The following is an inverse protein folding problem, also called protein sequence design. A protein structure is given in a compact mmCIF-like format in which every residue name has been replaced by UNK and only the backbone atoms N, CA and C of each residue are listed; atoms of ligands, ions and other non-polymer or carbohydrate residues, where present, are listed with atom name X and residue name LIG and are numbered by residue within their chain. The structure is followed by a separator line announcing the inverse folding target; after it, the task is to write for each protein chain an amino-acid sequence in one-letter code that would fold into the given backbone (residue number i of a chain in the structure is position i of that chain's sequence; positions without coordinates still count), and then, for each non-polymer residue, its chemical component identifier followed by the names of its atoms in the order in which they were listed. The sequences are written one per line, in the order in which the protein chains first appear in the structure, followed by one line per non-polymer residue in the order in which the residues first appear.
data_IF_378548461577
#
_entry.id   IF_378548461577
#
_cell.length_a   1.000
_cell.length_b   1.000
_cell.length_c   1.000
_cell.angle_alpha   90.00
_cell.angle_beta   90.00
_cell.angle_gamma   90.00
#
_symmetry.space_group_name_H-M   'P 1'
#
loop_
_entity.id
_entity.type
_entity.pdbx_description
1 polymer ?
#
# COMPACT_ATOMS: atom_id res chain seq x y z
N UNK A 1 -18.32 -3.09 15.66
CA UNK A 1 -18.82 -1.51 14.89
C UNK A 1 -18.14 -0.46 16.13
N UNK A 2 -18.23 -0.60 17.43
CA UNK A 2 -17.65 0.72 18.34
C UNK A 2 -16.39 0.80 18.52
N UNK A 3 -15.48 0.04 18.09
CA UNK A 3 -14.23 -0.26 17.82
C UNK A 3 -13.76 0.72 16.70
N UNK A 4 -14.23 0.48 15.47
CA UNK A 4 -13.74 1.43 14.23
C UNK A 4 -14.19 3.13 14.62
N UNK A 5 -15.97 3.08 15.12
CA UNK A 5 -16.40 4.11 15.61
C UNK A 5 -15.57 5.11 16.17
N UNK A 6 -14.79 4.81 17.17
CA UNK A 6 -13.75 5.38 18.22
C UNK A 6 -12.49 5.48 17.20
N UNK A 7 -12.01 4.65 16.16
CA UNK A 7 -11.15 4.96 15.35
C UNK A 7 -11.02 6.23 14.58
N UNK A 8 -12.39 6.10 14.06
CA UNK A 8 -13.03 7.30 13.14
C UNK A 8 -12.47 8.52 13.00
N UNK A 9 -13.02 8.86 14.33
CA UNK A 9 -12.96 10.32 15.67
C UNK A 9 -11.06 10.66 15.48
N UNK A 10 -10.16 9.85 15.38
CA UNK A 10 -8.46 10.36 15.33
C UNK A 10 -8.41 10.60 13.97
N UNK A 11 -9.52 10.40 12.85
CA UNK A 11 -8.83 10.66 11.63
C UNK A 11 -9.26 12.00 11.38
N UNK A 12 -8.46 12.61 10.31
CA UNK A 12 -8.14 14.09 9.65
C UNK A 12 -9.23 13.89 8.89
N UNK A 13 -9.96 14.84 8.22
CA UNK A 13 -10.59 15.07 6.93
C UNK A 13 -9.45 15.67 5.60
N UNK A 14 -9.67 14.56 4.91
CA UNK A 14 -8.06 14.77 3.82
C UNK A 14 -6.92 14.03 4.37
N UNK A 15 -6.99 13.15 5.16
CA UNK A 15 -5.61 12.87 5.68
C UNK A 15 -5.48 11.40 4.54
N UNK A 16 -4.15 11.43 4.29
CA UNK A 16 -3.54 10.23 2.75
C UNK A 16 -4.12 8.91 3.60
N UNK A 17 -4.44 8.17 3.42
CA UNK A 17 -4.42 6.94 3.70
C UNK A 17 -4.28 5.61 2.66
N UNK A 18 -2.78 4.76 2.77
CA UNK A 18 -2.98 3.99 1.97
C UNK A 18 -3.90 2.56 1.97
N UNK A 19 -4.51 2.34 1.56
CA UNK A 19 -5.01 0.72 0.91
C UNK A 19 -4.02 -0.35 0.50
N UNK A 20 -4.21 -1.36 1.20
CA UNK A 20 -3.10 -2.51 0.40
C UNK A 20 -3.98 -3.98 1.09
N UNK A 21 -3.60 -4.71 0.75
CA UNK A 21 -3.79 -6.36 1.49
C UNK A 21 -2.83 -7.21 0.99
N UNK A 22 -2.73 -7.87 2.02
CA UNK A 22 -1.67 -8.71 2.27
C UNK A 22 -2.24 -10.76 2.25
N UNK A 23 -1.66 -11.64 2.17
CA UNK A 23 -1.83 -12.88 1.64
C UNK A 23 -1.36 -13.52 3.16
N UNK A 24 -2.50 -14.19 3.80
CA UNK A 24 -2.13 -14.97 5.10
C UNK A 24 -2.17 -16.91 4.63
N UNK A 25 -0.92 -17.35 4.20
CA UNK A 25 -0.83 -18.80 4.01
C UNK A 25 -1.69 -19.66 5.03
N UNK A 26 -2.42 -20.50 4.95
CA UNK A 26 -2.79 -21.57 5.18
C UNK A 26 -2.41 -23.00 5.27
N UNK A 27 -2.27 -24.23 6.24
CA UNK A 27 -2.06 -25.59 5.43
C UNK A 27 -3.39 -26.34 5.94
N UNK A 28 -4.40 -26.17 6.33
CA UNK A 28 -5.46 -26.52 6.75
C UNK A 28 -7.06 -25.66 6.14
N UNK A 29 -7.56 -26.68 5.82
CA UNK A 29 -9.48 -26.16 5.50
C UNK A 29 -10.29 -25.95 6.10
N UNK A 30 -10.10 -25.93 7.59
CA UNK A 30 -11.01 -25.75 8.57
C UNK A 30 -11.94 -24.83 8.03
N UNK A 31 -11.45 -23.46 7.96
CA UNK A 31 -11.95 -22.70 7.64
C UNK A 31 -12.54 -21.78 6.08
N UNK A 32 -13.94 -21.56 5.83
CA UNK A 32 -14.52 -21.34 5.04
C UNK A 32 -13.90 -20.68 3.86
N UNK A 33 -13.20 -19.67 4.18
CA UNK A 33 -12.26 -18.09 3.27
C UNK A 33 -11.13 -18.64 3.07
N UNK A 34 -10.53 -19.71 3.58
CA UNK A 34 -9.57 -20.59 3.24
C UNK A 34 -9.28 -21.10 1.86
N UNK A 35 -9.15 -20.13 0.80
CA UNK A 35 -9.35 -20.23 -0.91
C UNK A 35 -7.67 -20.38 -1.24
N UNK A 36 -7.62 -21.24 -2.92
CA UNK A 36 -6.75 -21.18 -3.59
C UNK A 36 -6.97 -19.62 -4.41
N UNK A 37 -5.80 -18.90 -4.32
CA UNK A 37 -5.65 -17.39 -5.34
C UNK A 37 -4.29 -17.19 -5.34
N UNK A 38 -4.23 -15.70 -5.97
CA UNK A 38 -2.79 -15.46 -6.32
C UNK A 38 -2.69 -14.84 -4.61
N UNK A 39 -1.16 -15.84 -4.31
CA UNK A 39 -1.14 -15.82 -2.92
C UNK A 39 0.58 -14.59 -3.09
N UNK A 40 0.41 -13.76 -2.21
CA UNK A 40 1.68 -12.52 -2.75
C UNK A 40 2.78 -13.09 -2.23
N UNK A 41 3.01 -14.01 -0.96
CA UNK A 41 4.11 -14.32 -0.58
C UNK A 41 4.83 -15.92 -1.69
N UNK A 42 4.17 -15.68 -2.82
CA UNK A 42 4.41 -16.83 -3.88
C UNK A 42 4.73 -18.01 -3.71
N UNK A 43 3.83 -18.36 -2.80
CA UNK A 43 3.61 -20.03 -2.07
C UNK A 43 2.38 -20.60 -2.29
N UNK A 44 2.57 -21.87 -2.78
CA UNK A 44 1.43 -22.76 -3.27
C UNK A 44 0.83 -23.17 -2.27
N UNK A 45 0.05 -22.50 -1.66
CA UNK A 45 -0.72 -22.54 -0.52
C UNK A 45 -2.31 -21.97 -0.59
N UNK A 46 -3.18 -22.33 0.11
CA UNK A 46 -4.35 -22.19 0.18
C UNK A 46 -4.00 -21.03 1.22
N UNK A 47 -4.86 -19.68 1.14
CA UNK A 47 -4.70 -18.33 1.94
C UNK A 47 -6.01 -18.06 2.13
N UNK A 48 -6.09 -16.85 3.04
CA UNK A 48 -7.18 -15.70 3.07
C UNK A 48 -6.05 -14.19 2.91
N UNK A 49 -7.16 -13.37 2.42
CA UNK A 49 -6.47 -11.92 2.07
C UNK A 49 -6.75 -10.68 3.11
N UNK A 50 -6.13 -10.02 3.96
CA UNK A 50 -5.92 -9.24 4.78
C UNK A 50 -5.85 -8.05 4.38
N UNK A 51 -6.89 -6.88 4.54
CA UNK A 51 -6.93 -5.49 4.04
C UNK A 51 -6.71 -4.80 5.05
N UNK A 52 -5.89 -3.51 4.96
CA UNK A 52 -5.74 -2.77 5.49
C UNK A 52 -5.72 -1.46 5.38
N UNK A 53 -6.16 -0.33 6.17
CA UNK A 53 -6.15 1.36 5.51
C UNK A 53 -5.27 1.79 7.12
N UNK A 54 -4.34 2.34 6.06
CA UNK A 54 -3.40 2.81 6.96
C UNK A 54 -2.95 4.60 6.96
N UNK A 55 -3.29 5.25 7.98
CA UNK A 55 -2.65 6.84 7.50
C UNK A 55 -1.23 6.83 7.08
N UNK A 56 -1.40 7.45 6.03
CA UNK A 56 0.61 8.27 6.11
C UNK A 56 1.25 9.58 6.78
N UNK A 57 0.31 10.56 7.51
CA UNK A 57 0.61 11.22 8.25
C UNK A 57 0.74 10.66 9.46
N UNK A 58 -0.39 10.25 10.17
CA UNK A 58 -0.56 9.44 11.77
C UNK A 58 0.73 8.50 11.58
N UNK A 59 0.64 7.46 10.69
CA UNK A 59 1.55 6.15 10.97
C UNK A 59 0.26 5.59 11.83
N UNK A 60 -0.81 5.32 11.35
CA UNK A 60 -1.43 4.21 12.57
C UNK A 60 -2.43 3.64 11.16
N UNK A 61 -2.61 2.19 12.02
CA UNK A 61 -3.88 1.53 10.68
C UNK A 61 -5.08 2.05 11.74
N UNK A 62 -6.00 2.31 10.65
CA UNK A 62 -7.65 2.38 11.09
C UNK A 62 -8.62 1.73 10.64
N UNK A 63 -8.28 0.47 9.80
CA UNK A 63 -9.22 -0.32 9.25
C UNK A 63 -8.43 -1.33 8.90
N UNK A 64 -9.13 -2.69 9.11
CA UNK A 64 -9.05 -4.22 8.81
C UNK A 64 -9.72 -4.64 7.76
N UNK A 65 -9.58 -5.80 6.70
CA UNK A 65 -10.76 -6.64 6.98
C UNK A 65 -10.43 -7.56 6.16
N UNK A 66 -10.76 -9.26 6.81
CA UNK A 66 -10.55 -10.48 5.82
C UNK A 66 -12.06 -10.68 4.62
N UNK A 67 -10.86 -11.46 3.74
CA UNK A 67 -11.98 -11.95 2.45
C UNK A 67 -11.22 -13.16 2.29
N UNK A 68 -12.03 -13.87 1.84
CA UNK A 68 -11.45 -15.55 0.95
C UNK A 68 -10.25 -15.33 0.00
N UNK A 69 -9.61 -15.91 0.38
CA UNK A 69 -8.53 -15.60 -0.38
C UNK A 69 -7.99 -15.99 -1.93
N UNK A 70 -9.70 -16.18 -2.70
CA UNK A 70 -10.14 -16.14 -4.28
C UNK A 70 -10.46 -14.72 -4.53
N UNK A 71 -10.53 -13.90 -3.60
CA UNK A 71 -10.88 -12.41 -3.85
C UNK A 71 -10.15 -11.71 -4.51
N UNK A 72 -9.76 -11.39 -5.66
CA UNK A 72 -9.19 -10.05 -6.01
C UNK A 72 -9.55 -8.60 -5.51
N UNK A 73 -7.93 -8.00 -5.35
CA UNK A 73 -7.93 -6.85 -4.44
C UNK A 73 -9.24 -5.76 -4.76
N UNK A 74 -9.11 -5.51 -6.26
CA UNK A 74 -10.27 -4.89 -6.99
C UNK A 74 -12.14 -5.27 -6.34
N UNK A 75 -12.11 -6.00 -5.83
CA UNK A 75 -13.62 -6.47 -5.30
C UNK A 75 -13.91 -6.33 -4.25
N UNK A 76 -12.65 -5.56 -3.41
CA UNK A 76 -12.55 -5.10 -1.64
C UNK A 76 -13.14 -3.96 -1.29
N UNK A 77 -12.68 -3.04 -2.25
CA UNK A 77 -13.03 -1.62 -2.69
C UNK A 77 -14.51 -1.08 -1.75
N UNK A 78 -15.38 -2.23 -2.92
CA UNK A 78 -17.01 -1.18 -2.55
C UNK A 78 -17.21 -1.78 -1.02
N UNK A 79 -16.87 -2.99 -0.32
CA UNK A 79 -17.12 -3.39 0.79
C UNK A 79 -16.46 -2.55 2.06
N UNK A 80 -15.12 -2.08 1.38
CA UNK A 80 -13.90 -1.18 2.26
C UNK A 80 -14.70 0.07 2.34
N UNK A 81 -14.90 0.74 1.62
CA UNK A 81 -16.00 1.93 1.59
C UNK A 81 -17.42 2.22 2.28
N UNK A 82 -17.78 0.87 2.15
CA UNK A 82 -19.44 0.38 2.90
C UNK A 82 -18.83 0.85 4.38
N UNK A 83 -18.34 0.02 4.72
CA UNK A 83 -17.84 0.02 6.31
C UNK A 83 -17.55 0.84 7.08
N UNK A 84 -16.59 1.91 5.85
CA UNK A 84 -15.68 3.04 6.96
C UNK A 84 -17.02 4.27 6.39
N UNK A 85 -17.92 4.00 6.05
CA UNK A 85 -19.17 5.12 5.71
C UNK A 85 -19.99 4.67 7.06
N UNK A 86 -20.48 3.61 7.35
CA UNK A 86 -20.88 3.12 8.37
C UNK A 86 -20.58 3.53 9.55
N UNK A 87 -18.74 3.05 9.92
CA UNK A 87 -18.38 3.54 11.32
C UNK A 87 -18.09 5.10 11.36
N UNK A 88 -18.61 6.11 10.25
CA UNK A 88 -18.55 7.52 10.09
C UNK A 88 -16.76 7.59 10.16
N UNK A 89 -16.00 7.36 9.03
CA UNK A 89 -14.92 7.87 8.59
C UNK A 89 -15.15 9.12 8.28
N UNK A 90 -14.16 10.38 8.26
CA UNK A 90 -14.29 11.35 7.02
C UNK A 90 -14.07 11.00 5.91
N UNK A 91 -14.28 11.89 5.20
CA UNK A 91 -13.62 11.45 3.71
C UNK A 91 -12.03 11.78 3.53
N UNK A 92 -11.05 10.93 3.73
CA UNK A 92 -9.82 10.93 3.52
C UNK A 92 -9.53 10.71 2.09
N UNK A 93 -8.15 10.64 1.49
CA UNK A 93 -7.79 10.76 0.08
C UNK A 93 -7.15 8.72 0.19
N UNK A 94 -7.81 8.52 -0.68
CA UNK A 94 -7.16 6.96 -0.65
C UNK A 94 -6.00 6.76 -1.73
N UNK A 95 -4.83 6.05 -1.10
CA UNK A 95 -3.49 5.68 -2.13
C UNK A 95 -3.60 4.10 -2.31
N UNK A 96 -4.11 3.85 -3.40
CA UNK A 96 -4.22 2.31 -4.27
C UNK A 96 -3.41 2.18 -5.14
N UNK A 97 -2.49 0.93 -4.86
CA UNK A 97 -1.98 0.10 -5.78
C UNK A 97 -2.19 -0.24 -7.04
N UNK A 98 -1.90 -0.43 -8.15
CA UNK A 98 -2.20 -0.57 -9.55
C UNK A 98 -3.46 -2.41 -9.63
N UNK A 99 -3.17 -2.74 -8.24
CA UNK A 99 -4.06 -4.05 -8.30
C UNK A 99 -5.68 -4.00 -7.64
N UNK A 100 -5.60 -2.53 -7.51
CA UNK A 100 -6.81 -2.48 -7.07
C UNK A 100 -7.35 -1.53 -8.21
N UNK A 101 -7.05 -1.37 -9.26
CA UNK A 101 -6.87 -0.48 -10.51
C UNK A 101 -8.11 -1.25 -11.89
N UNK A 102 -9.67 -0.54 -11.88
CA UNK A 102 -10.22 -1.15 -12.75
C UNK A 102 -11.28 -0.18 -13.27
N UNK A 103 -12.02 0.17 -13.67
CA UNK A 103 -13.00 1.44 -14.64
C UNK A 103 -14.35 0.89 -13.24
N UNK A 104 -14.89 0.00 -13.05
CA UNK A 104 -15.61 -0.17 -11.69
C UNK A 104 -15.10 0.76 -10.11
N UNK A 105 -14.09 0.14 -9.82
CA UNK A 105 -13.87 0.84 -8.56
C UNK A 105 -13.76 2.58 -8.93
N UNK A 106 -12.99 3.03 -10.22
CA UNK A 106 -13.14 4.71 -10.31
C UNK A 106 -14.06 5.18 -9.63
N UNK A 107 -15.81 4.47 -10.69
CA UNK A 107 -16.58 5.07 -10.52
C UNK A 107 -17.41 4.87 -9.39
N UNK A 108 -17.22 3.78 -9.07
CA UNK A 108 -17.38 3.94 -7.29
C UNK A 108 -16.98 5.13 -6.70
N UNK A 109 -15.66 5.21 -6.62
CA UNK A 109 -15.02 6.62 -6.31
C UNK A 109 -15.73 7.53 -6.57
N UNK A 110 -16.28 7.91 -7.88
CA UNK A 110 -17.31 9.25 -8.27
C UNK A 110 -18.05 9.13 -8.30
N UNK A 111 -18.87 8.18 -7.69
CA UNK A 111 -20.26 8.08 -7.30
C UNK A 111 -20.23 8.63 -5.78
N UNK A 112 -19.06 8.21 -5.14
CA UNK A 112 -19.33 8.69 -3.74
C UNK A 112 -18.94 9.43 -3.11
N UNK A 113 -18.07 10.74 -4.20
CA UNK A 113 -17.27 12.10 -3.71
C UNK A 113 -16.01 11.54 -3.17
N UNK A 114 -15.72 10.57 -3.52
CA UNK A 114 -14.31 9.94 -2.43
C UNK A 114 -12.97 9.96 -2.80
N UNK A 115 -12.18 10.85 -2.75
CA UNK A 115 -10.82 11.28 -3.04
C UNK A 115 -9.86 10.22 -3.20
N UNK A 116 -9.20 10.29 -4.02
CA UNK A 116 -8.05 9.45 -4.09
C UNK A 116 -6.70 9.24 -5.05
N UNK A 117 -5.93 8.73 -4.99
CA UNK A 117 -4.52 8.46 -5.98
C UNK A 117 -4.59 7.11 -6.20
N UNK A 118 -4.66 6.91 -7.43
CA UNK A 118 -4.63 4.94 -7.83
C UNK A 118 -2.95 5.55 -8.99
N UNK A 119 -2.40 4.16 -8.29
CA UNK A 119 -1.53 4.18 -9.57
C UNK A 119 -2.34 2.77 -10.89
N UNK A 120 -1.98 3.35 -11.95
CA UNK A 120 -3.00 3.10 -13.73
C UNK A 120 -1.84 2.03 -14.06
N UNK A 121 -2.18 1.22 -15.02
CA UNK A 121 -1.34 0.32 -15.92
C UNK A 121 -1.31 0.84 -17.07
N UNK A 122 -0.01 1.24 -17.32
CA UNK A 122 0.39 2.05 -18.67
C UNK A 122 -0.19 1.45 -19.73
N UNK A 123 -0.18 0.24 -19.78
CA UNK A 123 -1.36 -0.35 -21.09
C UNK A 123 -2.65 -0.31 -21.28
N UNK A 124 -3.21 0.36 -20.44
CA UNK A 124 -4.54 0.80 -20.38
C UNK A 124 -5.03 1.63 -21.19
N UNK A 125 -5.76 1.80 -22.24
CA UNK A 125 -5.91 2.56 -23.50
C UNK A 125 -5.86 4.24 -22.83
N UNK A 126 -6.33 4.71 -22.24
CA UNK A 126 -6.78 6.32 -21.60
C UNK A 126 -5.19 6.60 -21.28
N UNK A 127 -4.34 5.84 -21.18
CA UNK A 127 -2.75 6.09 -20.72
C UNK A 127 -2.37 6.16 -22.10
N UNK A 128 -2.20 4.93 -22.88
CA UNK A 128 -1.59 4.28 -23.98
C UNK A 128 -1.58 6.08 -24.61
N UNK A 129 -2.95 6.26 -25.57
CA UNK A 129 -3.16 7.38 -25.87
C UNK A 129 -2.64 8.63 -25.66
N UNK A 130 -2.46 9.17 -24.47
CA UNK A 130 -0.83 10.17 -23.94
C UNK A 130 -0.41 9.67 -24.04
N UNK A 131 0.98 8.97 -24.27
CA UNK A 131 2.16 8.35 -24.52
C UNK A 131 2.09 8.14 -26.22
N UNK A 132 1.11 8.02 -27.07
CA UNK A 132 1.13 7.91 -28.23
C UNK A 132 1.10 9.70 -28.49
N UNK A 133 0.32 10.40 -28.39
CA UNK A 133 1.26 12.24 -27.97
C UNK A 133 2.17 12.60 -28.64
N UNK A 134 3.52 11.89 -27.96
CA UNK A 134 4.85 11.84 -27.97
C UNK A 134 5.43 11.71 -29.41
N UNK A 135 4.85 10.97 -30.25
CA UNK A 135 5.17 10.14 -31.22
C UNK A 135 6.42 8.92 -31.06
N UNK A 136 7.19 9.24 -32.19
CA UNK A 136 7.89 8.33 -31.76
C UNK A 136 9.53 8.99 -30.80
N UNK A 137 10.38 8.77 -29.74
CA UNK A 137 11.21 9.33 -28.83
C UNK A 137 12.68 8.13 -28.76
N UNK A 138 13.72 8.67 -28.92
CA UNK A 138 14.71 7.58 -28.35
C UNK A 138 15.23 7.42 -27.40
N UNK A 139 15.10 8.88 -26.38
CA UNK A 139 15.94 9.10 -25.25
C UNK A 139 14.41 9.49 -24.03
N UNK A 140 14.38 10.34 -24.44
CA UNK A 140 12.74 11.21 -23.33
C UNK A 140 11.99 11.55 -24.37
N UNK A 141 10.19 11.80 -24.39
CA UNK A 141 9.40 12.40 -24.76
C UNK A 141 9.54 13.41 -24.69
N UNK A 142 9.47 14.72 -25.57
CA UNK A 142 9.02 16.09 -26.23
C UNK A 142 7.71 16.30 -25.35
N UNK A 143 8.11 17.56 -24.56
CA UNK A 143 6.90 18.17 -24.49
C UNK A 143 6.38 17.66 -22.51
N UNK A 144 7.50 16.94 -22.03
CA UNK A 144 7.12 16.87 -20.63
C UNK A 144 8.48 17.68 -19.55
N UNK A 145 7.32 17.68 -18.42
CA UNK A 145 8.10 18.84 -17.69
C UNK A 145 9.32 17.84 -16.65
N UNK A 146 10.42 18.52 -16.41
CA UNK A 146 11.57 17.58 -15.69
C UNK A 146 11.06 18.02 -14.17
N UNK A 147 11.14 17.36 -13.13
CA UNK A 147 11.39 17.71 -11.64
C UNK A 147 13.22 17.55 -11.66
N UNK A 148 13.91 18.28 -11.48
CA UNK A 148 15.41 18.52 -11.28
C UNK A 148 16.30 17.73 -10.00
N UNK A 149 15.17 17.34 -8.80
CA UNK A 149 15.01 16.65 -7.53
C UNK A 149 15.14 15.23 -7.92
N UNK A 150 14.22 14.29 -8.37
CA UNK A 150 13.62 13.41 -8.60
C UNK A 150 14.96 12.97 -9.81
N UNK A 151 14.83 13.81 -11.07
CA UNK A 151 15.06 13.67 -12.44
C UNK A 151 13.77 12.80 -13.22
N UNK A 152 12.76 13.11 -12.92
CA UNK A 152 11.35 12.56 -13.17
C UNK A 152 10.78 13.35 -14.14
N UNK A 153 10.26 12.71 -15.40
CA UNK A 153 9.97 13.89 -16.02
C UNK A 153 7.97 13.56 -16.18
N UNK A 154 7.64 14.64 -16.18
CA UNK A 154 5.88 13.99 -15.55
C UNK A 154 5.18 15.19 -16.83
N UNK A 155 3.73 14.87 -16.89
CA UNK A 155 2.96 15.72 -17.69
C UNK A 155 1.62 15.55 -16.85
N UNK A 156 1.00 16.24 -16.59
CA UNK A 156 -0.67 16.24 -15.98
C UNK A 156 -1.38 16.42 -16.80
N UNK A 157 -2.73 15.96 -17.12
CA UNK A 157 -4.17 15.77 -17.61
C UNK A 157 -5.34 15.62 -17.03
N UNK A 158 -6.15 17.03 -17.55
CA UNK A 158 -7.14 16.98 -17.27
C UNK A 158 -7.89 16.34 -18.17
N UNK A 159 -8.89 15.25 -17.00
CA UNK A 159 -9.67 13.99 -17.12
C UNK A 159 -10.80 14.54 -17.22
N UNK A 160 -12.03 14.32 -18.44
CA UNK A 160 -13.30 14.59 -18.46
C UNK A 160 -13.83 12.83 -18.06
N UNK A 161 -14.57 12.69 -17.04
CA UNK A 161 -15.49 11.56 -16.81
C UNK A 161 -16.48 11.57 -15.90
N UNK A 162 -17.97 10.85 -17.08
CA UNK A 162 -18.95 10.87 -16.73
C UNK A 162 -19.54 9.17 -16.25
N UNK A 163 -20.15 9.00 -15.12
CA UNK A 163 -20.60 8.01 -14.88
C UNK A 163 -22.40 7.82 -14.74
N UNK A 164 -23.32 7.18 -15.01
CA UNK A 164 -24.27 6.97 -14.57
C UNK A 164 -24.58 6.51 -13.15
N UNK A 165 -25.34 7.25 -12.38
CA UNK A 165 -25.95 7.29 -11.16
C UNK A 165 -27.18 7.06 -10.98
N UNK A 166 -27.19 6.74 -10.00
CA UNK A 166 -28.67 6.25 -9.62
C UNK A 166 -30.20 7.04 -10.14
N UNK A 167 -30.67 6.13 -10.72
CA UNK A 167 -32.19 6.88 -11.20
C UNK A 167 -31.53 7.45 -12.79
N UNK A 168 -30.79 7.16 -13.45
CA UNK A 168 -30.47 7.97 -14.34
C UNK A 168 -29.71 9.69 -14.54
N UNK A 169 -29.51 9.80 -13.66
CA UNK A 169 -28.73 10.88 -13.14
C UNK A 169 -26.99 10.62 -13.49
N UNK A 170 -26.88 11.81 -14.31
CA UNK A 170 -25.22 11.49 -14.67
C UNK A 170 -24.39 12.53 -13.67
N UNK A 171 -23.24 11.65 -12.83
CA UNK A 171 -22.39 12.00 -12.18
C UNK A 171 -21.06 12.28 -13.25
N UNK A 172 -21.11 13.60 -12.63
CA UNK A 172 -19.10 14.15 -12.97
C UNK A 172 -18.05 13.85 -12.33
N UNK A 173 -17.26 13.24 -12.94
CA UNK A 173 -15.60 13.22 -12.16
C UNK A 173 -15.11 14.87 -11.70
N UNK A 174 -15.37 14.81 -10.09
CA UNK A 174 -14.39 16.27 -9.61
C UNK A 174 -12.84 15.87 -9.85
N UNK A 175 -12.34 16.96 -10.38
CA UNK A 175 -11.10 17.20 -10.48
C UNK A 175 -10.42 15.58 -10.85
N UNK A 176 -10.92 14.92 -11.80
CA UNK A 176 -10.08 13.76 -12.70
C UNK A 176 -8.46 14.19 -13.33
N UNK A 177 -7.52 13.90 -12.34
CA UNK A 177 -6.25 14.29 -13.05
C UNK A 177 -5.53 12.82 -13.80
N UNK A 178 -5.13 12.58 -15.06
CA UNK A 178 -4.11 11.54 -15.37
C UNK A 178 -2.69 12.29 -14.99
N UNK A 179 -1.93 11.79 -13.89
CA UNK A 179 -0.27 12.03 -14.13
C UNK A 179 0.41 11.20 -14.60
N UNK A 180 1.00 11.48 -15.91
CA UNK A 180 2.24 10.52 -16.22
C UNK A 180 3.57 11.10 -16.28
N UNK A 181 4.44 9.73 -15.64
CA UNK A 181 5.80 10.20 -15.78
C UNK A 181 6.70 9.62 -16.04
N UNK A 182 7.77 9.61 -16.77
CA UNK A 182 8.87 8.83 -16.86
C UNK A 182 9.87 9.14 -16.83
N UNK A 183 10.67 7.99 -16.34
CA UNK A 183 12.07 7.77 -15.69
C UNK A 183 13.24 7.02 -16.86
N UNK A 184 13.98 7.96 -16.97
CA UNK A 184 14.67 7.08 -18.35
C UNK A 184 16.20 6.20 -17.84
N UNK A 185 16.10 6.00 -16.65
CA UNK A 185 17.16 4.72 -15.72
C UNK A 185 16.24 4.02 -15.57
N UNK A 186 14.89 4.20 -15.10
CA UNK A 186 13.65 2.85 -15.14
C UNK A 186 13.70 2.44 -16.56
N UNK A 187 13.61 3.31 -17.28
CA UNK A 187 13.43 3.09 -19.02
C UNK A 187 14.44 2.08 -19.39
N UNK A 188 15.97 2.56 -19.09
CA UNK A 188 17.05 1.72 -19.17
C UNK A 188 17.04 -0.03 -18.85
N UNK A 189 16.44 -0.17 -17.51
CA UNK A 189 16.88 -0.77 -17.22
C UNK A 189 15.55 -1.63 -17.12
N UNK A 190 14.51 -1.54 -18.02
CA UNK A 190 12.96 -2.62 -18.21
C UNK A 190 13.61 -2.59 -19.33
N UNK A 191 14.22 -2.26 -20.24
CA UNK A 191 14.97 -2.65 -21.91
C UNK A 191 15.49 -3.49 -21.83
N UNK A 192 16.35 -3.48 -21.16
CA UNK A 192 17.40 -4.39 -20.90
C UNK A 192 16.88 -6.15 -19.95
N UNK A 193 16.08 -6.00 -19.28
CA UNK A 193 15.13 -6.85 -18.81
C UNK A 193 14.12 -7.55 -19.44
N UNK A 194 13.60 -6.99 -20.46
CA UNK A 194 12.53 -7.18 -21.74
C UNK A 194 13.85 -8.31 -22.46
N UNK A 195 15.08 -7.73 -23.29
CA UNK A 195 16.01 -8.48 -23.86
C UNK A 195 16.88 -9.51 -23.10
N UNK A 196 16.63 -9.94 -21.64
CA UNK A 196 16.82 -11.18 -20.69
C UNK A 196 15.66 -11.61 -20.61
N UNK A 197 14.43 -11.35 -20.82
CA UNK A 197 13.06 -12.01 -20.74
C UNK A 197 12.98 -12.77 -22.17
N UNK A 198 12.97 -12.19 -23.27
CA UNK A 198 13.32 -12.62 -24.41
C UNK A 198 14.18 -13.90 -24.92
N UNK A 199 15.43 -13.70 -24.11
CA UNK A 199 16.14 -14.47 -24.42
C UNK A 199 16.06 -16.09 -23.38
N UNK A 200 15.40 -15.92 -22.11
CA UNK A 200 15.02 -16.97 -21.24
C UNK A 200 14.39 -17.29 -21.93
N UNK A 201 13.04 -17.15 -22.20
CA UNK A 201 11.77 -17.27 -23.11
C UNK A 201 12.41 -18.63 -24.50
N UNK A 202 13.31 -17.60 -25.20
CA UNK A 202 13.90 -18.43 -26.70
C UNK A 202 14.66 -19.76 -26.00
N UNK A 203 15.45 -19.99 -24.83
CA UNK A 203 15.82 -21.14 -24.78
C UNK A 203 15.00 -21.97 -24.29
N UNK A 204 14.16 -21.56 -23.25
CA UNK A 204 13.08 -22.75 -22.79
C UNK A 204 12.00 -23.37 -23.66
N UNK A 205 12.08 -22.43 -25.10
CA UNK A 205 11.17 -23.10 -25.49
C UNK A 205 12.03 -23.92 -27.11
N UNK A 206 13.07 -23.69 -26.99
CA UNK A 206 13.97 -24.49 -27.82
C UNK A 206 14.17 -25.88 -27.05
N UNK A 207 14.54 -25.14 -25.92
CA UNK A 207 14.84 -26.84 -24.72
C UNK A 207 13.36 -27.86 -25.04
N UNK A 208 12.03 -27.36 -24.95
CA UNK A 208 11.08 -27.95 -25.10
C UNK A 208 10.52 -28.43 -26.30
N UNK A 209 11.20 -27.61 -27.57
CA UNK A 209 11.31 -28.43 -28.83
C UNK A 209 12.33 -29.51 -29.55
N UNK A 210 13.10 -29.47 -28.71
CA UNK A 210 14.55 -30.14 -29.02
C UNK A 210 14.09 -31.71 -28.05
N UNK A 211 13.73 -31.69 -26.31
CA UNK A 211 12.96 -32.53 -26.36
C UNK A 211 11.23 -33.36 -26.52
N UNK A 212 10.79 -33.11 -27.12
CA UNK A 212 9.67 -32.91 -28.14
C UNK A 212 8.77 -33.23 -27.04
N UNK A 213 8.86 -32.19 -25.79
CA UNK A 213 7.80 -32.24 -24.71
C UNK A 213 6.53 -31.62 -24.95
N UNK A 214 5.37 -32.06 -24.59
CA UNK A 214 4.12 -31.29 -24.66
C UNK A 214 4.34 -30.17 -23.97
N UNK A 215 3.46 -29.02 -24.71
CA UNK A 215 3.01 -27.80 -24.12
C UNK A 215 2.19 -27.82 -23.17
N UNK A 216 1.98 -27.20 -22.25
CA UNK A 216 0.65 -26.80 -21.35
C UNK A 216 -0.40 -26.07 -21.99
N UNK A 217 -1.22 -25.80 -21.37
CA UNK A 217 -2.43 -25.11 -21.99
C UNK A 217 -2.21 -24.16 -22.96
N UNK A 218 -2.99 -23.18 -23.42
CA UNK A 218 -2.54 -21.95 -24.27
C UNK A 218 -2.53 -20.81 -23.35
N UNK A 219 -3.49 -20.78 -22.23
CA UNK A 219 -3.22 -19.77 -21.63
C UNK A 219 -1.84 -19.78 -21.04
N UNK A 220 -1.60 -21.03 -20.25
CA UNK A 220 -0.19 -20.56 -19.40
C UNK A 220 0.94 -20.91 -20.40
N UNK A 221 1.21 -20.95 -21.86
CA UNK A 221 2.11 -20.52 -22.89
C UNK A 221 1.76 -19.76 -23.24
N UNK A 222 1.19 -18.92 -23.72
CA UNK A 222 0.89 -17.20 -23.74
C UNK A 222 1.06 -16.44 -22.56
N UNK A 223 1.54 -16.85 -21.48
CA UNK A 223 1.76 -15.98 -19.89
C UNK A 223 2.85 -16.58 -20.15
N UNK A 224 4.25 -17.43 -20.12
CA UNK A 224 4.89 -18.01 -20.01
C UNK A 224 5.48 -17.09 -20.81
N UNK A 225 5.53 -17.29 -21.96
CA UNK A 225 5.94 -17.19 -23.69
C UNK A 225 5.79 -15.97 -24.07
N UNK A 226 5.11 -14.81 -23.19
CA UNK A 226 4.19 -13.49 -23.82
C UNK A 226 4.87 -12.52 -24.88
N UNK A 227 6.32 -12.73 -25.30
CA UNK A 227 7.14 -12.45 -26.53
C UNK A 227 7.42 -13.49 -27.58
N UNK A 228 6.29 -14.06 -27.44
CA UNK A 228 6.34 -15.36 -28.86
C UNK A 228 5.33 -15.38 -28.90
N UNK A 229 5.16 -15.26 -30.25
CA UNK A 229 4.03 -16.30 -30.83
C UNK A 229 4.49 -17.92 -31.19
N UNK A 230 3.64 -18.74 -30.69
CA UNK A 230 4.13 -20.23 -30.41
C UNK A 230 2.66 -21.19 -31.46
N UNK A 231 3.84 -21.70 -32.33
CA UNK A 231 2.89 -22.88 -33.19
C UNK A 231 2.76 -24.48 -32.43
N UNK A 232 1.81 -24.64 -32.70
CA UNK A 232 1.74 -25.94 -32.19
C UNK A 232 1.20 -27.13 -32.99
N UNK A 233 1.81 -28.17 -32.87
CA UNK A 233 1.36 -29.18 -34.04
C UNK A 233 -0.10 -30.23 -33.32
N UNK A 234 -0.60 -30.92 -33.77
CA UNK A 234 -2.16 -32.02 -33.11
C UNK A 234 -1.60 -32.30 -31.88
N UNK A 235 -0.72 -33.00 -31.77
CA UNK A 235 -0.23 -33.88 -30.48
C UNK A 235 0.30 -32.86 -29.50
N UNK A 236 -0.01 -31.42 -29.78
CA UNK A 236 0.22 -30.34 -28.59
C UNK A 236 1.91 -29.94 -28.54
N UNK A 237 2.78 -30.45 -29.51
CA UNK A 237 4.41 -29.91 -29.38
C UNK A 237 4.52 -28.96 -30.00
N UNK A 238 5.88 -28.57 -29.99
CA UNK A 238 5.97 -27.16 -30.34
C UNK A 238 6.00 -27.75 -32.05
N UNK A 239 5.10 -26.95 -33.23
CA UNK A 239 5.86 -26.77 -34.51
C UNK A 239 6.81 -25.95 -34.95
N UNK A 240 6.33 -24.49 -33.96
CA UNK A 240 7.71 -23.07 -34.82
C UNK A 240 7.22 -22.32 -33.55
N UNK A 241 7.87 -21.64 -32.98
CA UNK A 241 8.13 -19.79 -32.41
C UNK A 241 9.30 -19.05 -33.40
N UNK A 242 8.27 -18.13 -33.04
CA UNK A 242 8.53 -17.02 -33.62
C UNK A 242 8.25 -15.56 -32.72
N UNK A 243 9.48 -14.23 -32.72
CA UNK A 243 9.51 -13.09 -31.62
C UNK A 243 7.86 -12.75 -32.43
N UNK A 244 7.38 -12.20 -31.47
CA UNK A 244 5.93 -11.52 -31.13
C UNK A 244 6.94 -9.91 -31.41
N UNK A 245 6.71 -9.35 -32.34
CA UNK A 245 7.86 -8.24 -32.75
C UNK A 245 6.79 -6.80 -32.34
N UNK A 246 5.22 -7.04 -32.29
CA UNK A 246 3.95 -6.31 -32.06
C UNK A 246 4.13 -6.31 -30.88
N UNK A 247 4.50 -7.17 -29.69
CA UNK A 247 4.39 -7.08 -28.18
C UNK A 247 5.75 -6.49 -27.55
N UNK A 248 7.09 -6.85 -28.47
CA UNK A 248 8.70 -6.13 -28.15
C UNK A 248 8.19 -4.86 -28.17
N UNK A 249 7.80 -4.43 -29.40
CA UNK A 249 7.64 -2.78 -29.69
C UNK A 249 6.88 -2.09 -28.82
N UNK A 250 5.30 -3.01 -28.24
CA UNK A 250 4.74 -2.33 -27.39
C UNK A 250 5.50 -2.28 -25.81
N UNK A 251 5.98 -3.03 -25.52
CA UNK A 251 6.37 -3.30 -24.25
C UNK A 251 8.41 -2.16 -24.00
N UNK A 252 8.31 -1.96 -25.23
CA UNK A 252 9.67 -1.10 -25.11
C UNK A 252 8.86 0.43 -25.16
N UNK A 253 8.20 0.52 -26.17
CA UNK A 253 7.52 2.04 -26.09
C UNK A 253 6.86 2.25 -24.80
N UNK A 254 6.43 1.36 -23.84
CA UNK A 254 5.96 1.51 -22.72
C UNK A 254 6.78 1.48 -21.15
N UNK A 255 8.39 1.57 -21.45
CA UNK A 255 9.24 1.23 -20.82
C UNK A 255 9.54 3.01 -20.60
N UNK A 256 9.71 2.82 -18.81
CA UNK A 256 10.11 4.54 -18.16
C UNK A 256 8.56 4.92 -17.56
N UNK A 257 8.03 4.42 -18.31
CA UNK A 257 6.63 5.19 -18.25
C UNK A 257 5.90 4.50 -16.59
N UNK A 258 5.55 5.27 -15.93
CA UNK A 258 4.04 4.45 -14.88
C UNK A 258 3.16 6.28 -14.94
N UNK A 259 2.22 5.69 -14.59
CA UNK A 259 1.06 6.95 -13.95
C UNK A 259 0.28 6.86 -13.00
N UNK A 260 0.04 7.52 -12.71
CA UNK A 260 -1.21 7.82 -11.28
C UNK A 260 -2.42 8.77 -11.80
N UNK A 261 -3.36 8.57 -11.35
CA UNK A 261 -5.44 8.79 -11.48
C UNK A 261 -5.65 9.35 -9.83
N UNK A 262 -5.40 10.97 -10.10
CA UNK A 262 -5.97 11.34 -8.85
C UNK A 262 -7.17 11.79 -9.13
N UNK A 263 -8.54 11.63 -8.17
CA UNK A 263 -9.61 12.26 -8.21
C UNK A 263 -10.29 12.87 -6.82
N UNK A 264 -10.58 13.91 -7.12
CA UNK A 264 -11.46 15.28 -5.68
C UNK A 264 -10.14 15.76 -5.05
N UNK A 265 -8.90 15.75 -5.14
CA UNK A 265 -7.48 16.43 -4.77
C UNK A 265 -6.99 17.50 -6.16
N UNK A 266 -7.10 18.58 -4.81
CA UNK A 266 -5.88 19.55 -5.60
C UNK A 266 -4.87 19.23 -5.78
N UNK A 267 -3.99 18.33 -6.14
CA UNK A 267 -2.35 18.38 -6.28
C UNK A 267 -1.73 18.35 -7.54
N UNK A 268 -0.79 19.18 -8.07
CA UNK A 268 0.55 18.83 -8.83
C UNK A 268 1.07 17.75 -8.95
N UNK A 269 0.99 16.94 -9.88
CA UNK A 269 1.96 15.57 -10.76
C UNK A 269 3.05 15.43 -9.30
N UNK A 270 3.55 16.10 -9.29
CA UNK A 270 4.89 15.71 -8.26
C UNK A 270 4.22 15.65 -6.72
N UNK A 271 3.48 16.82 -6.53
CA UNK A 271 2.54 16.42 -5.24
C UNK A 271 2.24 14.91 -4.80
N UNK A 272 1.47 14.14 -6.10
CA UNK A 272 0.93 13.04 -6.28
C UNK A 272 1.48 12.14 -5.77
N UNK A 273 2.18 12.08 -6.55
CA UNK A 273 3.98 10.93 -6.89
C UNK A 273 4.60 11.21 -5.94
N UNK A 274 4.99 12.40 -4.90
CA UNK A 274 5.44 11.87 -3.50
C UNK A 274 4.31 11.56 -2.52
N UNK A 275 3.20 12.26 -2.31
CA UNK A 275 1.96 11.48 -1.85
C UNK A 275 2.03 9.82 -1.78
N UNK A 276 1.67 9.09 -3.38
CA UNK A 276 2.05 7.72 -3.59
C UNK A 276 3.24 7.02 -3.02
N UNK A 277 4.35 7.80 -3.06
CA UNK A 277 5.38 7.13 -2.63
C UNK A 277 6.05 6.79 -1.12
N UNK A 278 4.90 7.41 -0.37
CA UNK A 278 4.78 7.18 0.93
C UNK A 278 3.70 6.14 1.78
N UNK A 279 3.52 5.31 0.67
CA UNK A 279 2.72 4.12 0.62
C UNK A 279 3.73 2.87 1.09
N UNK A 280 5.13 2.99 0.65
CA UNK A 280 6.29 1.97 1.58
C UNK A 280 5.87 2.26 2.72
N UNK A 281 5.62 2.82 3.72
CA UNK A 281 5.12 2.78 5.11
C UNK A 281 4.55 1.93 5.48
N UNK A 282 3.49 1.26 4.81
CA UNK A 282 2.07 0.18 4.42
C UNK A 282 2.96 -1.22 4.23
N UNK A 283 3.92 -0.90 3.51
CA UNK A 283 4.71 -2.37 3.04
C UNK A 283 5.32 -2.82 3.90
N UNK A 284 6.40 -1.91 5.10
CA UNK A 284 6.67 -1.64 6.06
C UNK A 284 5.72 -2.59 7.31
N UNK A 285 4.82 -2.29 7.14
CA UNK A 285 3.96 -2.18 8.57
C UNK A 285 3.72 -3.80 8.26
N UNK A 286 3.42 -4.46 7.08
CA UNK A 286 3.23 -5.77 6.57
C UNK A 286 4.14 -6.51 6.92
N UNK A 287 5.07 -6.19 6.56
CA UNK A 287 6.67 -7.05 6.89
C UNK A 287 7.04 -7.09 8.58
N UNK A 288 6.79 -6.12 9.49
CA UNK A 288 6.81 -6.12 10.90
C UNK A 288 5.32 -6.93 11.28
N UNK A 289 4.36 -6.82 10.66
CA UNK A 289 3.16 -8.00 11.33
C UNK A 289 3.71 -9.54 10.96
N UNK A 290 4.05 -9.91 9.78
CA UNK A 290 4.59 -10.88 9.48
C UNK A 290 5.70 -11.26 10.09
N UNK A 291 6.74 -10.95 10.34
CA UNK A 291 8.14 -11.27 10.35
C UNK A 291 8.24 -11.10 12.51
N UNK A 292 7.34 -9.85 13.09
CA UNK A 292 7.99 -9.51 14.31
C UNK A 292 6.54 -10.15 14.99
N UNK A 293 5.39 -10.30 14.75
CA UNK A 293 4.10 -10.23 15.11
C UNK A 293 3.93 -12.11 15.00
N UNK A 294 4.84 -12.26 14.18
CA UNK A 294 4.60 -14.11 13.31
C UNK A 294 3.23 -14.19 12.69
N UNK A 295 2.79 -13.29 12.27
CA UNK A 295 1.63 -13.62 11.65
C UNK A 295 1.68 -13.78 10.18
N UNK A 296 3.21 -14.66 9.77
CA UNK A 296 2.86 -14.85 8.89
C UNK A 296 2.01 -16.48 8.07
N UNK A 297 1.37 -16.87 9.11
CA UNK A 297 0.18 -18.52 8.75
C UNK A 297 -0.82 -18.17 9.51
N UNK A 298 -1.78 -18.71 8.98
CA UNK A 298 -3.29 -18.84 9.47
C UNK A 298 -2.88 -19.92 10.49
N UNK A 299 -3.18 -20.08 11.81
CA UNK A 299 -2.59 -20.86 12.73
C UNK A 299 -4.47 -21.20 13.75
N UNK A 300 -5.51 -20.62 12.75
CA UNK A 300 -6.84 -20.94 14.00
C UNK A 300 -7.65 -21.92 13.13
N UNK A 301 -8.13 -22.36 13.66
CA UNK A 301 -9.22 -23.77 14.17
C UNK A 301 -10.63 -23.33 13.42
N UNK A 302 -10.91 -22.51 14.27
CA UNK A 302 -12.43 -21.70 14.47
C UNK A 302 -12.36 -20.15 13.77
N UNK A 303 -13.57 -19.98 13.23
CA UNK A 303 -14.23 -18.31 12.95
C UNK A 303 -13.38 -17.74 13.74
N UNK A 304 -14.30 -17.99 15.16
CA UNK A 304 -13.82 -17.18 16.39
C UNK A 304 -12.40 -16.97 16.62
N UNK A 305 -11.70 -17.86 17.14
CA UNK A 305 -10.32 -17.80 17.27
C UNK A 305 -9.81 -17.12 16.08
N UNK A 306 -9.85 -17.10 14.71
CA UNK A 306 -9.74 -15.94 13.55
C UNK A 306 -9.82 -14.64 13.84
N UNK A 307 -11.08 -14.62 14.23
CA UNK A 307 -11.48 -13.28 14.50
C UNK A 307 -10.95 -12.27 15.58
N UNK A 308 -11.07 -13.06 16.90
CA UNK A 308 -10.12 -12.75 18.06
C UNK A 308 -8.75 -12.60 17.81
N UNK A 309 -7.97 -13.33 17.06
CA UNK A 309 -6.45 -13.05 16.99
C UNK A 309 -6.46 -12.07 15.49
N UNK A 310 -7.35 -11.70 15.14
CA UNK A 310 -6.76 -10.50 14.02
C UNK A 310 -7.44 -9.40 14.79
N UNK A 311 -8.15 -8.98 15.79
CA UNK A 311 -8.16 -8.31 16.68
C UNK A 311 -6.82 -7.82 17.16
N UNK A 312 -6.48 -8.63 18.02
CA UNK A 312 -5.27 -8.87 19.25
C UNK A 312 -4.42 -8.24 18.10
N UNK A 313 -4.38 -8.71 16.82
CA UNK A 313 -2.92 -8.26 15.81
C UNK A 313 -3.15 -6.43 15.52
N UNK A 314 -4.45 -6.48 14.81
CA UNK A 314 -4.72 -4.90 14.64
C UNK A 314 -4.08 -4.15 16.14
N UNK A 315 -4.82 -4.87 16.93
CA UNK A 315 -4.53 -3.54 18.15
C UNK A 315 -3.05 -3.72 18.67
N UNK A 316 -2.21 -4.60 18.71
CA UNK A 316 -0.82 -4.73 18.67
C UNK A 316 -0.25 -3.93 17.43
N UNK A 317 -0.48 -4.11 16.44
CA UNK A 317 -0.30 -3.29 15.33
C UNK A 317 -0.24 -1.72 15.57
N UNK A 318 -1.74 -1.30 16.50
CA UNK A 318 -2.05 0.18 16.36
C UNK A 318 -0.94 0.40 17.48
N UNK A 319 -0.41 -0.63 18.83
CA UNK A 319 0.52 0.49 19.30
C UNK A 319 2.02 0.26 19.19
N UNK A 320 2.22 -0.55 18.33
CA UNK A 320 3.73 -0.71 17.85
C UNK A 320 4.09 0.60 16.88
N UNK A 321 2.87 1.10 16.11
CA UNK A 321 2.89 1.96 15.01
C UNK A 321 2.90 3.52 15.67
N UNK A 322 2.20 3.42 17.02
CA UNK A 322 2.13 4.54 18.42
C UNK A 322 3.13 4.99 18.61
N UNK A 323 4.40 3.21 18.90
CA UNK A 323 5.76 3.25 19.87
C UNK A 323 6.64 3.78 18.81
N UNK A 324 6.68 3.30 17.31
CA UNK A 324 7.39 4.22 16.17
C UNK A 324 7.26 5.36 15.68
N UNK A 325 6.22 5.91 16.22
CA UNK A 325 5.86 7.66 16.00
C UNK A 325 6.49 8.19 16.73
N UNK A 326 6.31 8.03 18.24
CA UNK A 326 6.83 8.63 19.08
C UNK A 326 8.81 8.39 19.24
N UNK A 327 9.49 7.85 19.25
CA UNK A 327 10.44 6.85 18.99
C UNK A 327 10.95 7.95 17.54
N UNK A 328 10.12 8.05 16.76
CA UNK A 328 10.64 8.91 15.41
C UNK A 328 10.68 10.62 15.58
N UNK A 329 9.50 10.60 16.28
CA UNK A 329 9.22 12.24 16.52
C UNK A 329 9.51 12.91 17.78
N UNK A 330 10.70 12.17 18.29
CA UNK A 330 11.63 12.92 19.76
C UNK A 330 12.99 12.42 19.51
N UNK A 331 13.48 12.63 21.01
CA UNK A 331 14.95 12.23 21.32
C UNK A 331 15.31 10.93 21.16
N UNK A 332 14.41 10.01 21.43
CA UNK A 332 14.47 8.76 21.46
C UNK A 332 14.94 8.15 20.12
N UNK A 333 14.95 8.85 19.38
CA UNK A 333 16.20 8.28 18.28
C UNK A 333 17.13 8.06 18.41
N UNK A 334 17.96 8.98 18.93
CA UNK A 334 19.17 9.10 19.21
C UNK A 334 19.70 8.26 20.18
N UNK A 335 18.81 8.35 21.13
CA UNK A 335 18.51 6.80 22.21
C UNK A 335 18.83 5.43 22.09
N UNK A 336 17.95 5.10 21.01
CA UNK A 336 17.41 3.66 20.63
C UNK A 336 17.64 4.02 19.07
N UNK A 337 18.34 2.52 19.17
CA UNK A 337 18.68 1.57 17.30
C UNK A 337 16.90 1.31 16.56
N UNK A 338 16.03 1.42 17.61
CA UNK A 338 14.44 1.28 17.19
C UNK A 338 13.53 1.15 18.01
N UNK A 339 12.00 1.07 17.62
CA UNK A 339 11.11 1.16 17.91
C UNK A 339 10.96 0.04 18.93
N UNK A 340 11.62 -1.01 18.65
CA UNK A 340 11.61 -2.22 19.66
C UNK A 340 12.51 -2.19 20.77
N UNK A 341 14.02 -1.43 20.52
CA UNK A 341 14.68 -1.31 21.93
C UNK A 341 13.86 -0.74 22.73
N UNK A 342 13.15 0.19 22.31
CA UNK A 342 12.29 1.35 22.98
C UNK A 342 11.23 0.03 24.48
N UNK A 343 10.97 -0.66 23.33
CA UNK A 343 9.99 -1.47 24.11
C UNK A 343 10.61 -2.67 24.96
N UNK A 344 11.58 -2.80 24.50
CA UNK A 344 12.72 -3.93 25.03
C UNK A 344 12.96 -3.12 26.70
N UNK A 345 13.71 -1.98 26.35
CA UNK A 345 13.99 -0.92 27.99
C UNK A 345 13.17 -1.60 29.12
N UNK A 346 11.88 -0.97 28.25
CA UNK A 346 11.01 -0.96 29.78
C UNK A 346 10.61 -2.71 30.56
N UNK A 347 10.40 -3.86 29.65
CA UNK A 347 10.36 -4.89 29.95
C UNK A 347 10.92 -5.09 31.01
N UNK A 348 12.31 -4.81 31.50
CA UNK A 348 12.45 -4.63 32.94
C UNK A 348 12.36 -4.35 34.09
N UNK A 349 11.11 -3.23 33.67
CA UNK A 349 10.16 -2.81 34.95
C UNK A 349 9.42 -3.80 35.07
N UNK A 350 9.00 -3.86 36.60
CA UNK A 350 8.38 -5.18 37.30
C UNK A 350 7.33 -4.32 38.12
N UNK A 351 6.05 -5.00 38.16
CA UNK A 351 5.13 -4.78 39.38
C UNK A 351 4.94 -5.99 40.17
N UNK A 352 5.28 -6.20 41.60
CA UNK A 352 5.83 -6.85 42.46
C UNK A 352 4.27 -6.49 43.06
N UNK A 353 3.04 -7.81 43.19
CA UNK A 353 2.10 -7.91 44.23
C UNK A 353 2.05 -8.64 44.88
N UNK A 354 2.08 -8.65 46.26
CA UNK A 354 2.16 -9.42 47.24
C UNK A 354 0.63 -9.68 47.62
N UNK A 355 -0.21 -11.07 48.34
CA UNK A 355 -1.64 -10.87 49.06
C UNK A 355 -1.68 -9.53 50.24
N UNK A 356 -2.20 -8.78 50.32
CA UNK A 356 -2.87 -7.73 51.15
C UNK A 356 -1.67 -7.00 51.46
N UNK A 357 -0.63 -6.99 50.67
CA UNK A 357 0.42 -5.40 50.85
C UNK A 357 0.36 -4.35 49.50
N UNK A 358 1.15 -3.22 49.54
CA UNK A 358 1.11 -2.62 48.75
C UNK A 358 1.64 -2.83 47.76
N UNK A 359 1.37 -2.44 46.34
CA UNK A 359 1.84 -2.98 45.01
C UNK A 359 3.56 -2.03 45.15
N UNK A 360 4.15 -3.19 44.94
CA UNK A 360 6.06 -2.47 44.20
C UNK A 360 6.51 -2.03 43.17
N UNK A 361 6.57 -1.25 42.38
CA UNK A 361 7.13 -1.15 40.98
C UNK A 361 8.51 -1.00 41.15
N UNK A 362 9.19 -1.54 40.55
CA UNK A 362 10.68 -1.33 40.20
C UNK A 362 10.98 0.30 39.82
N UNK A 363 12.66 0.69 40.38
CA UNK A 363 12.54 1.79 39.92
C UNK A 363 12.49 1.88 38.23
N UNK A 364 12.36 3.53 38.08
CA UNK A 364 12.32 3.85 36.43
C UNK A 364 13.86 5.04 36.40
N UNK A 365 14.58 4.15 36.00
CA UNK A 365 16.54 4.29 35.70
C UNK A 365 16.82 4.79 34.11
N UNK A 366 17.29 6.09 34.03
CA UNK A 366 18.06 6.57 32.87
C UNK A 366 17.36 6.28 31.80
N UNK A 367 17.16 5.67 30.71
CA UNK A 367 16.58 5.67 29.52
C UNK A 367 15.61 5.39 29.75
N UNK A 368 14.72 4.93 30.92
CA UNK A 368 13.60 4.54 31.00
C UNK A 368 12.50 5.52 31.31
N UNK A 369 13.08 7.19 32.14
CA UNK A 369 12.36 8.12 32.48
C UNK A 369 12.44 8.75 31.32
N UNK A 370 13.20 8.84 30.43
CA UNK A 370 13.05 9.12 28.86
C UNK A 370 12.06 9.03 28.25
N UNK A 371 12.25 7.75 28.26
CA UNK A 371 10.61 7.01 27.73
C UNK A 371 9.29 7.56 28.14
N UNK A 372 8.99 7.35 29.37
CA UNK A 372 7.86 7.98 30.35
C UNK A 372 7.65 9.08 29.86
N UNK A 373 8.80 10.10 29.64
CA UNK A 373 8.56 11.56 29.73
C UNK A 373 8.04 11.73 27.88
N UNK A 374 9.19 10.74 26.57
CA UNK A 374 8.37 11.44 25.54
C UNK A 374 7.20 10.43 25.42
N UNK A 375 6.75 9.46 25.84
CA UNK A 375 5.18 9.17 26.17
C UNK A 375 4.18 9.49 26.68
N UNK A 376 4.51 10.59 28.14
CA UNK A 376 3.57 11.93 28.63
C UNK A 376 3.38 10.55 29.74
N UNK A 377 3.47 9.81 30.12
CA UNK A 377 2.65 9.03 31.32
C UNK A 377 3.57 9.16 32.39
N UNK A 378 3.18 9.05 33.65
CA UNK A 378 3.64 9.80 35.03
C UNK A 378 4.08 8.50 35.59
N UNK A 379 5.11 8.55 36.05
CA UNK A 379 6.05 7.50 36.73
C UNK A 379 5.48 7.27 37.93
N UNK A 380 4.84 5.98 38.26
CA UNK A 380 4.06 5.71 39.46
C UNK A 380 4.63 5.80 40.77
N UNK A 381 3.90 6.34 41.74
CA UNK A 381 4.24 6.67 42.93
C UNK A 381 4.82 4.65 43.63
N UNK A 382 5.52 5.25 44.34
CA UNK A 382 6.17 4.06 44.80
C UNK A 382 7.07 3.23 44.41
N UNK A 383 7.57 3.64 42.91
CA UNK A 383 8.75 3.03 42.26
C UNK A 383 10.03 3.43 42.45
N UNK A 384 10.50 3.77 43.94
CA UNK A 384 11.72 4.44 44.52
C UNK A 384 12.52 5.38 44.03
N UNK A 385 11.68 5.92 42.78
CA UNK A 385 12.66 7.34 42.18
C UNK A 385 12.03 8.46 42.51
N UNK A 386 13.03 9.25 43.23
CA UNK A 386 13.24 10.58 43.86
C UNK A 386 13.10 11.67 42.33
N UNK A 387 11.77 11.70 41.35
CA UNK A 387 11.84 12.55 40.12
C UNK A 387 11.40 13.97 40.25
N UNK A 388 12.61 14.42 39.89
CA UNK A 388 12.66 16.17 39.70
C UNK A 388 11.70 16.41 38.57
N UNK A 389 10.63 16.65 38.32
CA UNK A 389 10.21 17.04 37.09
C UNK A 389 11.16 18.23 36.20
N UNK A 390 11.54 17.79 35.14
CA UNK A 390 12.13 18.77 34.43
C UNK A 390 10.82 19.49 33.75
N UNK A 391 10.23 20.39 33.77
CA UNK A 391 9.35 20.80 32.41
C UNK A 391 10.02 20.80 31.06
N UNK A 392 9.92 19.51 30.51
CA UNK A 392 10.22 19.63 29.03
C UNK A 392 9.23 20.87 28.77
N UNK A 393 9.74 21.28 28.27
CA UNK A 393 8.81 22.80 26.80
C UNK A 393 8.87 21.83 25.56
N UNK A 394 8.11 21.33 25.39
CA UNK A 394 6.98 20.25 24.23
C UNK A 394 7.22 21.75 23.13
N UNK A 395 7.69 21.92 22.30
CA UNK A 395 7.03 22.47 20.95
C UNK A 395 6.15 22.28 20.10
N UNK A 396 5.37 23.00 20.71
CA UNK A 396 4.42 22.62 20.21
C UNK A 396 4.04 22.95 18.82
N UNK A 397 3.94 21.80 17.82
CA UNK A 397 4.24 21.43 16.38
C UNK A 397 2.93 23.05 16.03
N UNK A 398 3.37 23.87 15.43
CA UNK A 398 2.98 25.16 15.11
C UNK A 398 1.57 24.99 14.00
N UNK A 399 0.07 25.11 14.62
CA UNK A 399 -0.67 24.99 13.61
C UNK A 399 0.12 25.92 11.98
N UNK A 400 -0.68 25.07 11.19
CA UNK A 400 -0.66 25.76 9.84
C UNK A 400 -1.26 26.98 9.99
N UNK A 401 0.01 27.96 9.72
CA UNK A 401 -0.50 29.75 9.60
C UNK A 401 -1.56 29.71 8.67
N UNK A 402 -2.58 30.22 8.79
CA UNK A 402 -3.62 30.70 8.23
C UNK A 402 -3.18 31.54 7.07
N UNK A 403 -2.90 31.29 5.72
CA UNK A 403 -2.55 32.28 4.61
C UNK A 403 -3.84 33.22 4.81
N UNK A 404 -3.04 34.78 4.66
CA UNK A 404 -3.84 36.61 4.88
C UNK A 404 -4.17 36.23 3.50
N UNK A 405 -5.97 36.55 3.70
CA UNK A 405 -5.99 36.65 2.15
C UNK A 405 -5.75 38.30 1.81
N UNK A 406 -5.14 37.78 0.57
CA UNK A 406 -4.59 39.01 -0.11
C UNK A 406 -5.79 39.96 -0.66
N UNK A 407 -6.52 41.10 0.36
CA UNK A 407 -7.82 41.64 -0.81
C UNK A 407 -6.57 42.74 -1.99
N UNK A 408 -7.64 42.55 -3.02
CA UNK A 408 -7.14 42.84 -4.16
C UNK A 408 -7.78 44.37 -4.52
N UNK A 409 -7.61 45.08 -4.12
CA UNK A 409 -7.75 46.58 -4.27
C UNK A 409 -7.54 46.99 -6.08
N UNK A 410 -8.61 47.19 -6.85
CA UNK A 410 -9.38 47.99 -7.24
C UNK A 410 -8.21 47.55 -9.08
#
# INVERSE_FOLDING_TARGET
MTFLKERARRVGKGELCAVDSTSRSAYGDSLSDIKWGKNKDRLLLKQTVEMVVYTLTSHMPIYYRTYPGNIPDSRSIETMLTDLDHAGFPKVIFITDRGYESVQNLEKYILRGQPMIMCVKVGQKMVMDKIDEFGDFSGRPDGMEIDIDSRIYYKQYDMGYEVEGRGGSTVKADRLKLNLYFDANQRAEQLTQIDINIKIQRDALKAIQADNEKLDDYTTVKRNYNYFIVERNEDNTIKSFVIDDKKVAKAKRLSGFHALMTLGVDMTAMEASKAYSMRDEQEKYYRQMKSTQGCNRQGNWSEEGKTGRLLILFVSMIISSYVKHIWKSTDLKDKFSSSLDVLDEMRSIRCIEHKGKAKFITPFVGKQIDIAQAFGFEIPEGSGTKYKSRKVKVKKVGRPKKQKEVELDK
#
